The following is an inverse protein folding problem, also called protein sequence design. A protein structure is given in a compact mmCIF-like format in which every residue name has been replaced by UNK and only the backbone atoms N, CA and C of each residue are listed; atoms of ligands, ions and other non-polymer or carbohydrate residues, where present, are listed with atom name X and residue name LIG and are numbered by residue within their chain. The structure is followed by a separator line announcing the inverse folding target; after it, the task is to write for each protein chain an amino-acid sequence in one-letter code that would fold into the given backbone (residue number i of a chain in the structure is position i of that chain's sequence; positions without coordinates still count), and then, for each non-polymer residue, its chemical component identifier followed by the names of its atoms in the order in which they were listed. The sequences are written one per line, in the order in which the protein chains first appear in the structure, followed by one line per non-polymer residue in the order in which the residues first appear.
data_IF_516335848151
#
_entry.id   IF_516335848151
#
_cell.length_a   1.000
_cell.length_b   1.000
_cell.length_c   1.000
_cell.angle_alpha   90.00
_cell.angle_beta   90.00
_cell.angle_gamma   90.00
#
_symmetry.space_group_name_H-M   'P 1'
#
loop_
_entity.id
_entity.type
_entity.pdbx_description
1 polymer ?
#
# COMPACT_ATOMS: atom_id res chain seq x y z
N UNK A 1 -16.16 -1.46 -0.01
CA UNK A 1 -15.62 -2.88 0.10
C UNK A 1 -14.23 -2.91 -1.28
N UNK A 2 -13.20 -3.16 -1.35
CA UNK A 2 -12.76 -3.47 -2.63
C UNK A 2 -12.48 -5.09 -2.83
N UNK A 3 -12.55 -5.11 -1.67
CA UNK A 3 -12.28 -7.61 -1.71
C UNK A 3 -13.89 -8.04 -2.54
N UNK A 4 -13.68 -8.89 -2.95
CA UNK A 4 -14.74 -9.75 -3.92
C UNK A 4 -15.54 -10.26 -2.58
N UNK A 5 -17.39 -10.42 -3.08
CA UNK A 5 -17.94 -10.36 -1.61
C UNK A 5 -17.95 -12.02 -1.14
N UNK A 6 -17.51 -12.92 -2.03
CA UNK A 6 -17.50 -14.12 -1.85
C UNK A 6 -15.75 -14.26 -0.99
N UNK A 7 -14.46 -13.87 -1.51
CA UNK A 7 -13.28 -13.61 -0.73
C UNK A 7 -13.31 -12.85 0.72
N UNK A 8 -14.35 -11.77 1.02
CA UNK A 8 -14.57 -11.51 1.94
C UNK A 8 -15.31 -12.39 2.89
N UNK A 9 -16.18 -13.29 2.58
CA UNK A 9 -16.92 -14.02 3.44
C UNK A 9 -15.94 -15.42 3.77
N UNK A 10 -15.03 -15.55 3.12
CA UNK A 10 -13.78 -16.72 3.69
C UNK A 10 -12.71 -16.29 4.19
N UNK A 11 -12.52 -15.05 4.46
CA UNK A 11 -11.98 -14.06 5.15
C UNK A 11 -12.61 -13.60 6.76
N UNK A 12 -13.60 -13.56 6.24
CA UNK A 12 -14.33 -12.78 8.15
C UNK A 12 -14.36 -13.99 9.02
N UNK A 13 -14.49 -13.56 9.83
CA UNK A 13 -14.71 -14.37 11.15
C UNK A 13 -16.32 -14.51 11.36
N UNK A 14 -16.38 -16.31 11.73
CA UNK A 14 -17.95 -16.14 11.08
C UNK A 14 -18.66 -16.27 9.72
N UNK A 15 -17.98 -16.28 8.62
CA UNK A 15 -18.61 -16.23 7.08
C UNK A 15 -19.53 -15.00 6.96
N UNK A 16 -19.49 -13.67 7.90
CA UNK A 16 -19.81 -12.70 8.02
C UNK A 16 -19.47 -11.96 6.35
N UNK A 17 -20.84 -11.06 5.69
CA UNK A 17 -21.16 -10.31 4.97
C UNK A 17 -20.66 -8.79 5.66
N UNK A 18 -20.02 -8.02 4.43
CA UNK A 18 -19.72 -6.88 4.69
C UNK A 18 -21.06 -6.12 4.36
N UNK A 19 -21.84 -5.33 5.15
CA UNK A 19 -23.09 -4.72 4.69
C UNK A 19 -22.56 -2.99 4.62
N UNK A 20 -22.52 -2.70 3.34
CA UNK A 20 -22.38 -0.88 3.04
C UNK A 20 -23.18 -0.28 4.05
N UNK A 21 -22.52 0.75 4.84
CA UNK A 21 -23.95 1.63 5.66
C UNK A 21 -24.31 2.46 4.99
N UNK A 22 -25.73 2.45 4.90
CA UNK A 22 -26.68 3.61 4.11
C UNK A 22 -26.80 4.81 5.32
N UNK A 23 -27.24 6.23 4.24
CA UNK A 23 -26.99 7.51 4.66
C UNK A 23 -28.34 7.32 5.61
N UNK A 24 -28.06 7.05 7.23
CA UNK A 24 -29.17 7.33 8.16
C UNK A 24 -30.32 8.39 8.55
N UNK A 25 -29.49 9.54 7.01
CA UNK A 25 -30.43 10.60 7.05
C UNK A 25 -30.99 11.87 8.32
N UNK A 26 -31.57 12.48 8.08
CA UNK A 26 -31.89 13.73 9.16
C UNK A 26 -32.39 12.90 10.51
N UNK A 27 -32.13 13.25 11.92
CA UNK A 27 -32.88 12.63 12.90
C UNK A 27 -34.66 12.49 12.74
N UNK A 28 -35.31 11.92 13.10
CA UNK A 28 -36.84 12.07 12.97
C UNK A 28 -37.20 13.68 14.01
N UNK A 29 -38.01 14.27 13.07
CA UNK A 29 -38.49 15.44 13.72
C UNK A 29 -39.61 15.32 14.78
N UNK A 30 -39.90 14.20 14.64
CA UNK A 30 -41.05 13.47 15.69
C UNK A 30 -40.38 12.83 16.15
N UNK A 31 -39.61 12.96 17.79
CA UNK A 31 -39.16 12.05 18.97
C UNK A 31 -39.86 11.50 19.87
N UNK A 32 -39.62 10.37 20.56
CA UNK A 32 -40.26 9.49 21.61
C UNK A 32 -40.52 10.43 23.01
N UNK A 33 -41.49 10.55 23.28
CA UNK A 33 -41.80 11.40 24.76
C UNK A 33 -40.81 10.63 25.72
N UNK A 34 -40.60 9.60 25.87
CA UNK A 34 -39.88 9.02 26.94
C UNK A 34 -38.50 9.79 26.56
N UNK A 35 -38.13 10.12 27.84
CA UNK A 35 -36.65 11.09 27.53
C UNK A 35 -35.21 9.98 27.60
N UNK A 36 -35.38 8.91 28.01
CA UNK A 36 -34.43 7.79 28.00
C UNK A 36 -34.49 7.05 26.70
N UNK A 37 -35.93 6.55 26.33
CA UNK A 37 -35.68 6.25 25.12
C UNK A 37 -34.93 7.10 23.55
N UNK A 38 -35.23 8.82 23.60
CA UNK A 38 -34.74 9.36 23.20
C UNK A 38 -33.58 9.41 22.97
N UNK A 39 -32.91 9.80 24.72
CA UNK A 39 -31.76 9.92 24.46
C UNK A 39 -30.45 8.45 23.70
N UNK A 40 -31.39 7.25 23.97
CA UNK A 40 -30.76 6.50 23.10
C UNK A 40 -31.59 6.56 21.93
N UNK A 41 -31.92 6.87 21.43
CA UNK A 41 -32.57 6.59 19.90
C UNK A 41 -31.15 7.70 19.07
N UNK A 42 -30.96 9.41 19.83
CA UNK A 42 -30.15 10.00 19.15
C UNK A 42 -28.74 9.40 19.43
N UNK A 43 -28.31 8.46 20.09
CA UNK A 43 -27.26 8.12 20.22
C UNK A 43 -26.73 6.98 19.60
N UNK A 44 -28.06 6.37 18.79
CA UNK A 44 -27.89 5.02 18.12
C UNK A 44 -27.68 5.73 16.34
N UNK A 45 -28.41 7.23 16.13
CA UNK A 45 -28.40 8.06 15.03
C UNK A 45 -27.30 8.47 14.51
N UNK A 46 -26.51 8.76 16.24
CA UNK A 46 -25.06 9.62 15.93
C UNK A 46 -23.64 8.63 15.70
N UNK A 47 -24.38 7.23 16.21
CA UNK A 47 -23.87 6.21 16.16
C UNK A 47 -23.23 5.78 14.24
N UNK A 48 -24.54 5.68 13.74
CA UNK A 48 -24.73 5.02 12.42
C UNK A 48 -24.15 6.49 11.64
N UNK A 49 -24.57 7.70 11.90
CA UNK A 49 -23.89 8.71 10.94
C UNK A 49 -22.72 8.34 11.26
N UNK A 50 -21.74 8.22 12.23
CA UNK A 50 -20.02 8.36 12.40
C UNK A 50 -20.08 6.90 11.55
N UNK A 51 -20.62 6.34 11.85
CA UNK A 51 -20.42 4.79 10.65
C UNK A 51 -20.17 5.05 9.30
N UNK A 52 -21.08 6.22 8.82
CA UNK A 52 -21.17 5.98 7.10
C UNK A 52 -20.29 7.62 6.42
N UNK A 53 -19.91 8.23 7.74
CA UNK A 53 -18.97 9.25 7.67
C UNK A 53 -17.26 8.91 7.24
N UNK A 54 -17.47 7.19 8.53
CA UNK A 54 -15.86 6.81 8.53
C UNK A 54 -16.29 5.79 6.88
N UNK A 55 -16.89 5.38 6.55
CA UNK A 55 -16.93 4.75 5.61
C UNK A 55 -16.63 5.43 4.11
N UNK A 56 -17.68 6.42 4.10
CA UNK A 56 -17.19 7.51 2.83
C UNK A 56 -15.82 8.28 2.88
N UNK A 57 -15.35 8.22 4.09
CA UNK A 57 -14.35 8.61 3.84
C UNK A 57 -12.82 7.99 3.56
N UNK A 58 -13.22 6.61 3.58
CA UNK A 58 -12.19 5.47 3.27
C UNK A 58 -12.36 5.38 1.93
N UNK A 59 -14.00 5.64 1.54
CA UNK A 59 -14.09 5.28 0.10
C UNK A 59 -13.57 6.26 -0.84
N UNK A 60 -13.41 7.71 -0.31
CA UNK A 60 -13.18 8.78 -0.77
C UNK A 60 -11.45 8.49 -0.48
N UNK A 61 -10.98 7.98 -0.14
CA UNK A 61 -9.54 7.93 0.25
C UNK A 61 -9.12 7.04 -0.78
N UNK A 62 -9.80 5.85 -0.68
CA UNK A 62 -9.14 4.61 -1.65
C UNK A 62 -9.31 5.01 -3.25
N UNK A 63 -10.55 5.79 -3.57
CA UNK A 63 -10.79 6.20 -4.73
C UNK A 63 -9.69 6.79 -5.41
N UNK A 64 -9.00 8.22 -4.61
CA UNK A 64 -7.93 8.72 -4.73
C UNK A 64 -6.49 8.19 -5.17
N UNK A 65 -6.27 7.35 -4.15
CA UNK A 65 -5.23 6.59 -4.07
C UNK A 65 -5.00 5.66 -5.22
N UNK A 66 -5.91 5.12 -5.89
CA UNK A 66 -5.65 3.95 -7.29
C UNK A 66 -5.96 5.13 -8.22
N UNK A 67 -6.85 6.21 -8.90
CA UNK A 67 -6.02 7.16 -9.59
C UNK A 67 -5.04 8.12 -9.29
N UNK A 68 -4.75 8.05 -8.45
CA UNK A 68 -3.18 8.80 -8.10
C UNK A 68 -2.08 7.82 -8.56
N UNK A 69 -2.28 6.44 -8.92
CA UNK A 69 -0.83 5.64 -8.85
C UNK A 69 -1.44 5.31 -10.38
N UNK A 70 -2.57 5.04 -11.03
CA UNK A 70 -2.61 4.79 -12.56
C UNK A 70 -2.94 5.64 -13.50
N UNK A 71 -2.82 5.26 -14.64
CA UNK A 71 -1.72 6.63 -15.38
C UNK A 71 -3.11 6.86 -16.06
N UNK A 72 -3.30 8.04 -16.41
CA UNK A 72 -4.66 8.69 -16.53
C UNK A 72 -5.55 8.17 -18.00
N UNK A 73 -4.69 8.00 -18.74
CA UNK A 73 -5.16 7.06 -20.18
C UNK A 73 -5.52 6.27 -20.29
N UNK A 74 -5.73 5.08 -19.19
CA UNK A 74 -6.34 3.81 -18.67
C UNK A 74 -7.75 4.30 -17.85
N UNK A 75 -7.96 5.41 -17.34
CA UNK A 75 -9.42 5.67 -16.75
C UNK A 75 -9.90 6.96 -17.35
N UNK A 76 -9.41 7.53 -18.38
CA UNK A 76 -10.10 8.49 -18.73
C UNK A 76 -11.71 8.27 -19.02
N UNK A 77 -11.85 6.99 -20.14
CA UNK A 77 -13.31 6.59 -19.88
C UNK A 77 -14.22 6.30 -19.01
N UNK A 78 -13.52 6.39 -17.41
CA UNK A 78 -14.62 6.57 -16.56
C UNK A 78 -14.26 7.51 -16.01
N UNK A 79 -14.01 8.72 -15.93
CA UNK A 79 -14.10 10.18 -15.56
C UNK A 79 -15.70 10.64 -16.14
N UNK A 80 -16.28 11.25 -15.12
CA UNK A 80 -17.78 11.81 -15.67
C UNK A 80 -17.00 13.69 -15.86
N UNK A 81 -17.66 13.92 -17.20
CA UNK A 81 -17.75 15.30 -17.18
C UNK A 81 -17.91 16.38 -15.79
N UNK A 82 -18.94 16.28 -15.30
CA UNK A 82 -19.48 16.53 -14.12
C UNK A 82 -19.24 16.43 -12.43
N UNK A 83 -18.55 15.10 -12.31
CA UNK A 83 -18.64 14.57 -11.29
C UNK A 83 -17.08 13.95 -11.00
N UNK A 84 -15.95 14.07 -12.31
CA UNK A 84 -15.19 13.12 -12.03
C UNK A 84 -15.54 12.06 -12.33
N UNK A 85 -14.42 11.68 -11.13
CA UNK A 85 -14.51 9.75 -10.78
C UNK A 85 -15.60 9.53 -9.52
N UNK A 86 -16.14 10.73 -8.62
CA UNK A 86 -17.01 10.52 -7.50
C UNK A 86 -18.27 9.80 -7.64
N UNK A 87 -18.67 9.61 -8.81
CA UNK A 87 -20.20 8.51 -8.98
C UNK A 87 -19.58 6.79 -9.33
N UNK A 88 -18.42 6.68 -8.76
CA UNK A 88 -17.73 4.60 -8.74
C UNK A 88 -17.02 4.92 -7.65
N UNK A 89 -17.48 3.84 -7.26
CA UNK A 89 -17.21 2.92 -6.69
C UNK A 89 -15.31 2.51 -6.70
N UNK A 90 -14.44 2.65 -5.40
CA UNK A 90 -13.20 2.02 -5.65
C UNK A 90 -13.17 0.61 -6.50
N UNK A 91 -14.01 0.00 -6.49
CA UNK A 91 -14.74 -1.53 -6.50
C UNK A 91 -14.49 -1.36 -8.33
N UNK A 92 -15.27 -0.65 -8.17
CA UNK A 92 -15.82 -0.41 -9.85
C UNK A 92 -14.84 0.09 -10.80
N UNK A 93 -14.16 0.78 -10.17
CA UNK A 93 -12.58 1.47 -10.69
C UNK A 93 -11.53 -0.02 -11.05
N UNK A 94 -11.45 -0.65 -10.31
CA UNK A 94 -10.36 -1.83 -10.13
C UNK A 94 -10.95 -3.34 -11.19
N UNK A 95 -12.26 -3.09 -11.04
CA UNK A 95 -13.22 -4.42 -11.83
C UNK A 95 -13.00 -4.00 -12.83
N UNK A 96 -13.40 -2.51 -13.75
CA UNK A 96 -12.99 -2.05 -14.79
C UNK A 96 -11.34 -2.20 -15.03
N UNK A 97 -10.28 -1.88 -14.89
CA UNK A 97 -8.70 -1.79 -14.59
C UNK A 97 -8.67 -3.39 -15.14
N UNK A 98 -9.12 -4.36 -13.83
CA UNK A 98 -9.11 -5.56 -14.25
C UNK A 98 -9.59 -6.36 -16.04
N UNK A 99 -10.67 -5.67 -16.33
CA UNK A 99 -11.32 -6.49 -17.34
C UNK A 99 -10.78 -5.69 -18.64
N UNK A 100 -10.19 -4.39 -18.33
CA UNK A 100 -9.48 -3.99 -19.46
C UNK A 100 -8.18 -3.67 -19.47
N UNK A 101 -7.54 -3.93 -18.40
CA UNK A 101 -6.04 -4.22 -18.36
C UNK A 101 -5.48 -5.67 -19.36
N UNK A 102 -4.63 -5.07 -20.00
CA UNK A 102 -3.85 -6.53 -21.19
C UNK A 102 -4.28 -7.66 -20.08
N UNK A 103 -4.38 -9.33 -21.05
CA UNK A 103 -4.34 -9.94 -20.83
C UNK A 103 -2.35 -10.42 -20.48
N UNK A 104 -2.11 -10.59 -19.75
CA UNK A 104 -0.22 -11.14 -19.67
C UNK A 104 -0.19 -12.09 -20.70
N UNK A 105 0.64 -10.45 -22.06
CA UNK A 105 1.14 -11.46 -23.15
C UNK A 105 2.13 -12.82 -23.26
N UNK A 106 2.65 -13.39 -24.26
CA UNK A 106 3.51 -14.35 -24.46
C UNK A 106 4.49 -13.85 -23.80
N UNK A 107 5.26 -12.59 -24.02
CA UNK A 107 6.65 -12.21 -23.78
C UNK A 107 6.48 -11.69 -22.57
N UNK A 108 5.89 -11.52 -21.60
CA UNK A 108 5.20 -11.39 -20.00
C UNK A 108 5.28 -12.59 -19.63
N UNK A 109 5.01 -13.45 -20.03
CA UNK A 109 4.81 -15.34 -19.11
C UNK A 109 5.99 -15.51 -19.32
N UNK A 110 6.58 -15.42 -20.62
CA UNK A 110 8.15 -16.00 -20.88
C UNK A 110 9.14 -15.49 -19.56
N UNK A 111 9.10 -13.80 -19.40
CA UNK A 111 10.05 -13.43 -18.89
C UNK A 111 9.25 -13.91 -17.27
N UNK A 112 8.15 -13.65 -16.85
CA UNK A 112 7.80 -14.05 -15.31
C UNK A 112 8.82 -15.70 -15.56
N UNK A 113 8.74 -16.75 -16.79
CA UNK A 113 9.44 -17.84 -16.34
C UNK A 113 10.89 -17.66 -16.51
N UNK A 114 11.46 -17.01 -17.06
CA UNK A 114 12.99 -17.08 -16.67
C UNK A 114 13.09 -16.33 -15.20
N UNK A 115 12.36 -15.16 -14.72
CA UNK A 115 12.32 -14.64 -13.23
C UNK A 115 12.21 -15.70 -12.53
N UNK A 116 11.31 -17.10 -12.54
CA UNK A 116 11.54 -17.87 -12.00
C UNK A 116 12.28 -19.30 -11.89
N UNK A 117 13.04 -19.18 -13.16
CA UNK A 117 14.39 -19.65 -13.32
C UNK A 117 15.31 -18.82 -12.92
N UNK A 118 15.80 -18.09 -12.22
CA UNK A 118 16.65 -16.62 -11.48
C UNK A 118 17.38 -17.81 -10.98
N UNK A 119 18.48 -18.09 -10.91
CA UNK A 119 19.66 -18.41 -9.61
C UNK A 119 19.20 -17.74 -8.41
N UNK A 120 19.44 -18.66 -7.87
CA UNK A 120 19.26 -18.03 -5.91
C UNK A 120 20.87 -17.37 -5.59
N UNK A 121 20.65 -15.92 -5.53
CA UNK A 121 22.24 -15.35 -4.84
C UNK A 121 22.49 -15.67 -3.39
N UNK A 122 21.91 -16.82 -3.14
CA UNK A 122 22.95 -17.40 -1.27
C UNK A 122 22.94 -15.95 -0.15
N UNK A 123 22.37 -15.05 -0.30
CA UNK A 123 22.55 -14.13 1.02
C UNK A 123 20.98 -13.89 0.88
N UNK A 124 19.81 -14.11 0.16
CA UNK A 124 18.90 -13.50 0.12
C UNK A 124 18.30 -14.96 1.01
N UNK A 125 17.32 -14.81 2.26
CA UNK A 125 16.94 -15.84 2.81
C UNK A 125 16.25 -16.93 1.79
N UNK A 126 16.13 -18.36 2.13
CA UNK A 126 15.12 -18.93 1.08
C UNK A 126 13.74 -18.66 1.53
N UNK A 127 12.98 -17.99 2.52
CA UNK A 127 11.43 -17.86 2.54
C UNK A 127 11.33 -16.85 1.66
N UNK A 128 12.47 -15.63 1.86
CA UNK A 128 12.40 -14.68 0.49
C UNK A 128 12.07 -15.19 -1.09
N UNK A 129 12.94 -15.93 -1.51
CA UNK A 129 13.48 -16.56 -2.50
C UNK A 129 11.76 -17.46 -3.15
N UNK A 130 11.63 -18.12 -1.81
CA UNK A 130 10.38 -18.91 -1.84
C UNK A 130 8.82 -18.22 -2.50
N UNK A 131 8.43 -17.05 -1.50
CA UNK A 131 7.72 -16.36 -1.48
C UNK A 131 7.92 -15.17 -3.02
N UNK A 132 9.04 -14.84 -3.17
CA UNK A 132 9.07 -14.54 -4.64
C UNK A 132 7.98 -15.61 -5.75
N UNK A 133 8.91 -16.86 -6.01
CA UNK A 133 8.16 -17.83 -6.78
C UNK A 133 6.58 -17.71 -6.68
N UNK A 134 6.71 -17.86 -5.26
CA UNK A 134 4.88 -18.04 -4.80
C UNK A 134 4.47 -16.67 -5.79
N UNK A 135 4.65 -15.45 -6.14
CA UNK A 135 3.96 -14.29 -6.46
C UNK A 135 3.79 -14.90 -8.29
N UNK A 136 5.44 -14.92 -8.86
CA UNK A 136 5.18 -15.34 -9.79
C UNK A 136 4.08 -16.88 -10.69
N UNK A 137 4.10 -17.39 -9.57
CA UNK A 137 3.30 -18.74 -10.10
C UNK A 137 2.33 -18.21 -9.87
N UNK A 138 1.45 -17.40 -9.16
CA UNK A 138 0.23 -16.77 -9.20
C UNK A 138 -0.09 -15.96 -10.26
N UNK A 139 0.83 -15.21 -10.77
CA UNK A 139 0.47 -14.81 -11.75
C UNK A 139 0.46 -15.90 -13.37
N UNK A 140 1.60 -16.49 -13.36
CA UNK A 140 1.26 -17.77 -14.20
C UNK A 140 0.36 -18.47 -14.26
N UNK A 141 -0.82 -19.10 -13.18
CA UNK A 141 -1.75 -19.32 -13.15
C UNK A 141 -2.83 -18.39 -13.30
N UNK A 142 -2.86 -17.24 -13.44
CA UNK A 142 -3.99 -16.49 -13.98
C UNK A 142 -3.72 -16.60 -15.69
N UNK A 143 -2.63 -16.56 -16.16
CA UNK A 143 -2.28 -16.70 -17.53
C UNK A 143 -2.65 -18.10 -17.96
N UNK A 144 -3.18 -18.84 -17.38
CA UNK A 144 -3.01 -20.22 -17.58
C UNK A 144 -1.94 -21.42 -17.72
N UNK A 145 -1.26 -21.12 -17.12
CA UNK A 145 -0.30 -22.05 -16.91
C UNK A 145 0.07 -22.88 -15.11
N UNK A 146 0.15 -24.31 -15.58
CA UNK A 146 0.21 -24.85 -14.36
C UNK A 146 0.46 -24.51 -13.70
N UNK A 147 0.58 -24.57 -11.71
CA UNK A 147 2.28 -24.22 -11.37
C UNK A 147 2.99 -25.35 -11.02
N UNK A 148 4.21 -25.55 -11.39
CA UNK A 148 4.93 -26.62 -11.01
C UNK A 148 5.58 -26.60 -9.79
N UNK A 149 5.74 -26.56 -8.65
CA UNK A 149 6.23 -27.49 -7.43
C UNK A 149 7.41 -27.92 -7.66
N UNK A 150 6.93 -29.03 -8.30
CA UNK A 150 8.03 -30.33 -8.61
C UNK A 150 10.00 -29.31 -9.39
N UNK A 151 9.39 -28.47 -10.58
CA UNK A 151 10.23 -27.90 -11.24
C UNK A 151 11.27 -26.78 -10.04
N UNK A 152 10.36 -26.07 -9.55
CA UNK A 152 11.19 -25.26 -8.33
C UNK A 152 11.85 -26.06 -7.44
N UNK A 153 11.87 -27.27 -7.14
CA UNK A 153 12.57 -28.03 -6.71
C UNK A 153 13.71 -28.71 -7.14
N UNK A 154 13.74 -28.90 -8.48
CA UNK A 154 14.71 -29.62 -9.19
C UNK A 154 15.34 -27.96 -9.65
N UNK A 155 15.11 -26.91 -9.64
CA UNK A 155 15.72 -25.36 -9.78
C UNK A 155 17.07 -25.36 -8.96
N UNK A 156 16.17 -25.52 -7.66
CA UNK A 156 17.05 -25.12 -6.83
C UNK A 156 18.14 -26.33 -6.33
N UNK A 157 17.59 -27.31 -6.69
CA UNK A 157 18.98 -28.39 -6.64
C UNK A 157 19.98 -28.38 -7.70
N UNK A 158 19.52 -28.14 -8.90
CA UNK A 158 20.67 -27.44 -9.85
C UNK A 158 21.81 -27.05 -9.22
N UNK A 159 21.54 -26.07 -8.63
CA UNK A 159 22.12 -24.70 -8.50
C UNK A 159 23.30 -25.49 -7.07
N UNK A 160 23.55 -26.70 -6.62
CA UNK A 160 24.33 -27.31 -6.23
C UNK A 160 25.04 -27.00 -4.72
N UNK A 161 24.62 -25.65 -4.22
CA UNK A 161 25.14 -24.53 -2.85
C UNK A 161 23.76 -25.83 -1.42
N UNK A 162 24.08 -25.79 -0.87
CA UNK A 162 23.55 -26.89 0.35
C UNK A 162 23.86 -28.30 0.32
N UNK A 163 24.48 -28.79 -0.93
CA UNK A 163 24.66 -30.38 -1.06
C UNK A 163 24.13 -30.97 0.22
N UNK A 164 24.98 -30.68 1.57
CA UNK A 164 24.91 -31.79 2.30
C UNK A 164 23.23 -31.86 3.17
N UNK A 165 22.47 -30.60 3.33
CA UNK A 165 21.05 -30.21 3.67
C UNK A 165 20.69 -31.06 2.16
N UNK A 166 21.08 -30.91 1.36
CA UNK A 166 20.05 -31.69 0.41
C UNK A 166 20.16 -33.53 -0.17
N UNK A 167 21.25 -33.79 0.46
CA UNK A 167 21.12 -35.22 0.89
C UNK A 167 20.43 -35.58 1.83
N UNK A 168 20.76 -34.90 3.09
CA UNK A 168 19.99 -35.28 4.19
C UNK A 168 18.47 -35.13 4.09
N UNK A 169 17.74 -34.01 3.10
CA UNK A 169 16.64 -34.12 2.21
C UNK A 169 15.57 -35.12 1.30
N UNK A 170 17.21 -35.86 0.74
CA UNK A 170 16.28 -36.87 -0.16
C UNK A 170 16.84 -37.97 0.83
N UNK A 171 17.16 -38.25 1.43
CA UNK A 171 17.14 -39.48 2.69
C UNK A 171 15.78 -39.33 3.50
N UNK A 172 15.20 -38.61 3.22
CA UNK A 172 13.94 -38.35 4.48
C UNK A 172 12.72 -39.22 3.65
N UNK A 173 11.75 -39.92 4.44
CA UNK A 173 10.78 -40.55 3.45
C UNK A 173 9.56 -40.03 2.51
N UNK A 174 9.47 -40.71 1.76
CA UNK A 174 8.79 -40.45 0.42
C UNK A 174 7.68 -39.66 0.61
N UNK A 175 6.85 -40.01 2.40
CA UNK A 175 5.72 -39.24 2.35
C UNK A 175 6.21 -37.85 3.37
N UNK A 176 7.33 -37.93 3.27
CA UNK A 176 7.95 -36.64 4.18
C UNK A 176 8.27 -35.75 3.31
N UNK A 177 8.68 -36.15 1.64
CA UNK A 177 9.27 -34.96 0.51
C UNK A 177 8.28 -34.20 -0.02
N UNK A 178 7.44 -33.27 1.01
CA UNK A 178 6.74 -32.43 0.28
C UNK A 178 7.34 -30.79 -0.13
N UNK A 179 6.61 -30.21 -0.81
CA UNK A 179 7.36 -29.10 -0.93
C UNK A 179 7.17 -28.09 -0.07
N UNK A 180 5.98 -27.95 1.15
CA UNK A 180 6.18 -27.33 2.18
C UNK A 180 6.84 -27.95 3.34
N UNK A 181 6.90 -28.91 3.57
CA UNK A 181 7.97 -29.66 4.63
C UNK A 181 9.53 -29.30 3.82
N UNK A 182 10.13 -28.95 2.29
CA UNK A 182 11.11 -28.66 2.08
C UNK A 182 11.84 -27.23 2.46
N UNK A 183 10.66 -26.43 2.23
CA UNK A 183 10.37 -25.06 2.88
C UNK A 183 11.15 -24.84 3.95
N UNK A 184 10.95 -25.56 4.92
CA UNK A 184 10.83 -25.55 6.58
C UNK A 184 12.44 -25.87 6.73
N UNK A 185 12.85 -27.46 5.91
CA UNK A 185 13.83 -27.70 5.72
C UNK A 185 15.05 -26.84 5.68
N UNK A 186 15.29 -26.37 4.39
CA UNK A 186 15.91 -25.74 4.03
C UNK A 186 15.65 -24.12 4.70
N UNK A 187 15.07 -23.54 5.22
CA UNK A 187 15.03 -22.55 5.81
C UNK A 187 15.61 -22.38 7.53
N UNK A 188 15.70 -24.06 7.92
CA UNK A 188 16.71 -24.26 9.44
C UNK A 188 17.79 -24.14 8.73
N UNK A 189 18.47 -25.42 7.68
CA UNK A 189 19.79 -25.03 7.15
C UNK A 189 20.52 -23.95 6.96
N UNK A 190 19.70 -23.09 6.26
CA UNK A 190 20.06 -21.89 5.90
C UNK A 190 20.19 -20.70 7.27
N UNK A 191 19.91 -20.82 8.26
CA UNK A 191 19.77 -20.15 9.59
C UNK A 191 21.23 -21.07 10.15
N UNK A 192 21.18 -22.51 10.73
CA UNK A 192 22.19 -23.08 10.85
C UNK A 192 23.67 -22.89 10.45
N UNK A 193 23.96 -22.64 9.02
CA UNK A 193 25.05 -22.09 8.12
C UNK A 193 25.48 -20.77 8.33
N UNK A 194 24.34 -19.91 8.54
CA UNK A 194 24.11 -18.52 9.23
C UNK A 194 25.34 -18.25 10.43
N UNK A 195 24.47 -18.68 11.47
CA UNK A 195 24.72 -19.01 12.98
C UNK A 195 26.67 -19.66 12.83
N UNK A 196 26.88 -20.80 12.14
CA UNK A 196 27.88 -21.40 11.92
C UNK A 196 29.22 -20.38 11.67
N UNK A 197 28.41 -19.46 10.58
CA UNK A 197 29.16 -18.71 9.32
C UNK A 197 30.25 -17.57 10.63
N UNK A 198 28.93 -16.96 11.45
CA UNK A 198 28.90 -16.21 12.16
C UNK A 198 30.07 -16.12 13.53
N UNK A 199 29.44 -17.57 14.00
CA UNK A 199 30.55 -18.34 15.18
C UNK A 199 31.41 -17.96 14.42
N UNK A 200 32.74 -19.10 13.34
CA UNK A 200 33.51 -19.15 12.73
C UNK A 200 34.62 -17.85 12.48
N UNK A 201 33.60 -16.82 11.78
CA UNK A 201 34.16 -15.48 12.10
C UNK A 201 34.23 -14.52 13.39
N UNK A 202 33.63 -15.10 14.46
CA UNK A 202 34.35 -14.84 15.79
C UNK A 202 35.40 -14.98 16.42
N UNK A 203 35.35 -16.39 16.40
CA UNK A 203 36.82 -17.35 16.29
C UNK A 203 37.92 -17.16 15.48
N UNK A 204 37.76 -16.65 14.54
CA UNK A 204 39.15 -16.37 14.09
C UNK A 204 39.38 -15.03 14.43
N UNK A 205 38.64 -14.07 15.08
CA UNK A 205 39.33 -13.07 15.73
C UNK A 205 39.11 -13.33 17.73
N UNK A 206 39.26 -14.74 18.24
CA UNK A 206 39.62 -14.69 18.91
C UNK A 206 40.35 -16.55 19.38
N UNK A 207 42.01 -16.51 18.75
CA UNK A 207 42.12 -17.56 19.00
C UNK A 207 42.03 -18.46 19.94
N UNK A 208 42.12 -19.57 19.64
CA UNK A 208 42.44 -20.97 20.89
C UNK A 208 41.82 -21.11 22.67
N UNK A 209 40.22 -21.52 22.68
CA UNK A 209 40.11 -22.08 23.94
C UNK A 209 38.91 -23.23 23.47
N UNK A 210 39.35 -24.41 24.04
CA UNK A 210 38.93 -25.64 24.31
C UNK A 210 37.46 -25.70 24.32
N UNK A 211 37.06 -26.87 23.02
CA UNK A 211 36.22 -28.04 23.46
C UNK A 211 35.46 -28.38 24.39
N UNK A 212 33.73 -28.61 24.77
CA UNK A 212 33.18 -29.67 25.56
C UNK A 212 32.24 -29.25 25.63
N UNK A 213 30.84 -28.41 25.11
CA UNK A 213 29.56 -29.08 25.34
C UNK A 213 28.96 -29.59 24.27
N UNK A 214 28.88 -30.25 23.44
CA UNK A 214 28.62 -30.76 22.06
C UNK A 214 27.70 -31.67 22.16
N UNK A 215 27.10 -32.27 23.34
CA UNK A 215 26.33 -33.40 23.36
C UNK A 215 24.99 -33.62 23.90
N UNK A 216 24.64 -32.43 24.79
CA UNK A 216 23.15 -32.21 25.46
C UNK A 216 21.91 -31.30 25.07
N UNK A 217 21.91 -30.67 23.93
CA UNK A 217 21.21 -29.71 23.20
C UNK A 217 20.32 -30.61 22.15
N UNK A 218 20.53 -31.60 21.70
CA UNK A 218 19.95 -32.45 20.68
C UNK A 218 18.20 -32.85 20.97
N UNK A 219 17.94 -32.75 22.25
CA UNK A 219 15.71 -33.17 22.75
C UNK A 219 15.14 -32.23 22.67
N UNK A 220 16.02 -30.84 22.55
CA UNK A 220 14.81 -29.70 23.57
C UNK A 220 14.37 -28.80 22.15
N UNK A 221 12.99 -29.53 21.82
CA UNK A 221 11.61 -28.96 20.97
C UNK A 221 12.07 -28.32 19.40
N UNK A 222 12.19 -29.75 18.85
CA UNK A 222 11.30 -29.68 17.32
C UNK A 222 10.55 -28.76 16.93
N UNK A 223 9.09 -28.97 18.14
CA UNK A 223 8.41 -28.58 18.11
C UNK A 223 7.70 -27.14 18.65
N UNK A 224 8.57 -26.71 19.33
CA UNK A 224 9.39 -25.03 19.65
C UNK A 224 10.29 -24.46 18.84
N UNK A 225 11.06 -25.00 17.87
CA UNK A 225 11.77 -24.69 16.87
C UNK A 225 10.94 -23.98 15.84
N UNK A 226 10.14 -25.36 15.47
CA UNK A 226 8.84 -25.13 14.29
C UNK A 226 8.11 -23.53 15.22
N UNK A 227 7.89 -23.55 16.04
CA UNK A 227 6.82 -22.71 16.46
C UNK A 227 7.92 -21.23 16.46
N UNK A 228 8.66 -20.97 16.92
CA UNK A 228 9.80 -20.21 16.68
C UNK A 228 10.01 -19.57 15.39
N UNK A 229 10.33 -20.60 14.32
CA UNK A 229 10.42 -20.27 12.92
C UNK A 229 8.96 -19.84 11.87
N UNK A 230 8.16 -20.64 12.27
CA UNK A 230 6.69 -19.90 12.39
C UNK A 230 6.18 -18.68 12.94
N UNK A 231 6.64 -18.54 13.77
CA UNK A 231 6.34 -16.85 14.46
C UNK A 231 7.46 -15.80 13.87
N UNK A 232 8.85 -16.67 13.24
CA UNK A 232 9.39 -15.49 12.65
C UNK A 232 9.09 -15.75 11.40
N UNK A 233 8.48 -16.72 10.52
CA UNK A 233 7.75 -16.13 8.92
C UNK A 233 6.55 -14.87 9.89
N UNK A 234 5.63 -15.32 10.76
CA UNK A 234 4.45 -14.71 10.72
C UNK A 234 5.24 -13.61 11.42
N UNK A 235 5.70 -13.05 12.09
CA UNK A 235 6.40 -11.87 12.76
C UNK A 235 7.45 -11.23 11.10
N UNK A 236 8.01 -12.17 10.12
CA UNK A 236 8.44 -11.27 8.70
C UNK A 236 6.86 -10.93 8.02
N UNK A 237 6.04 -11.36 7.99
CA UNK A 237 4.83 -11.90 7.28
C UNK A 237 4.26 -10.60 8.12
N UNK A 238 4.07 -10.49 9.46
CA UNK A 238 3.02 -9.24 10.44
C UNK A 238 4.13 -7.94 9.96
N UNK A 239 6.07 -8.03 10.27
CA UNK A 239 6.13 -6.95 10.13
C UNK A 239 6.33 -5.96 9.13
N UNK A 240 6.05 -7.04 7.64
CA UNK A 240 5.77 -6.88 6.46
C UNK A 240 4.60 -6.06 6.14
N UNK A 241 3.40 -6.77 6.62
CA UNK A 241 2.03 -6.43 6.56
C UNK A 241 2.00 -4.99 7.56
N UNK A 242 2.71 -4.68 8.91
CA UNK A 242 3.00 -3.69 9.68
C UNK A 242 3.95 -2.38 9.06
N UNK A 243 4.96 -2.92 7.94
CA UNK A 243 5.93 -2.28 7.03
C UNK A 243 5.01 -1.29 5.95
N UNK A 244 3.85 -2.42 5.81
CA UNK A 244 3.35 -2.13 4.38
C UNK A 244 2.03 -1.09 5.34
N UNK A 245 1.24 -1.24 6.54
CA UNK A 245 0.15 -1.12 7.41
C UNK A 245 0.97 0.66 7.77
N UNK A 246 2.43 0.41 7.98
CA UNK A 246 2.97 2.21 8.63
C UNK A 246 3.03 2.96 7.81
N UNK A 247 3.86 2.00 5.84
CA UNK A 247 3.90 2.85 5.43
C UNK A 247 2.00 3.67 4.51
N UNK A 248 1.20 3.13 4.83
CA UNK A 248 0.36 3.17 4.10
C UNK A 248 -0.27 3.99 5.08
N UNK A 249 -0.21 4.22 6.68
CA UNK A 249 -0.32 5.08 8.00
C UNK A 249 0.69 6.41 7.45
N UNK A 250 1.75 6.19 7.05
CA UNK A 250 2.87 7.46 6.87
C UNK A 250 2.43 8.08 5.29
N UNK A 251 1.88 7.47 4.50
CA UNK A 251 0.81 7.84 3.25
C UNK A 251 -0.06 8.50 3.59
N UNK A 252 -0.93 7.96 4.43
CA UNK A 252 -2.24 8.57 5.40
C UNK A 252 -2.18 9.99 5.78
N UNK A 253 -0.45 9.85 6.91
CA UNK A 253 -0.34 11.20 7.34
C UNK A 253 0.04 11.90 6.66
N UNK A 254 1.02 11.92 5.46
CA UNK A 254 1.39 12.77 4.55
C UNK A 254 0.35 13.24 3.70
N UNK A 255 -0.75 12.73 3.74
CA UNK A 255 -1.78 12.99 3.12
C UNK A 255 -2.49 13.47 3.42
N UNK A 256 -2.97 13.70 4.98
CA UNK A 256 -3.30 14.37 5.93
C UNK A 256 -2.61 15.48 6.08
N UNK A 257 -1.40 15.26 5.91
CA UNK A 257 -0.45 16.92 6.45
C UNK A 257 -0.70 17.48 4.84
N UNK A 258 -0.91 17.09 3.89
CA UNK A 258 -1.08 17.95 2.74
C UNK A 258 -3.01 17.95 2.64
N UNK A 259 -3.78 17.56 3.35
CA UNK A 259 -5.24 18.62 3.38
C UNK A 259 -5.39 19.08 4.80
N UNK A 260 -5.01 19.30 5.76
CA UNK A 260 -5.64 20.42 6.78
C UNK A 260 -5.37 21.78 6.61
N UNK A 261 -6.30 22.55 6.69
CA UNK A 261 -5.75 24.23 6.64
C UNK A 261 -5.52 24.27 8.29
N UNK A 262 -4.00 24.33 8.28
CA UNK A 262 -3.34 25.09 9.20
C UNK A 262 -2.54 24.78 10.23
N UNK A 263 -1.02 24.35 10.06
CA UNK A 263 0.70 24.30 10.32
C UNK A 263 0.61 23.33 10.83
N UNK A 264 2.43 23.09 10.98
CA UNK A 264 3.53 23.74 10.70
C UNK A 264 4.43 22.91 10.03
N UNK A 265 5.30 23.03 8.78
CA UNK A 265 6.17 22.41 8.58
C UNK A 265 7.66 23.19 8.22
N UNK A 266 8.67 22.55 8.95
CA UNK A 266 9.87 23.09 9.23
C UNK A 266 10.67 22.99 8.44
N UNK A 267 11.29 25.14 8.08
CA UNK A 267 12.25 25.12 7.24
C UNK A 267 12.72 24.78 5.94
N UNK A 268 12.14 25.60 5.63
CA UNK A 268 12.66 26.12 4.35
C UNK A 268 12.10 27.50 3.87
N UNK A 269 13.68 28.45 4.46
CA UNK A 269 13.76 29.55 3.72
C UNK A 269 12.71 30.47 3.77
N UNK A 270 12.66 31.55 4.54
CA UNK A 270 11.19 32.58 4.41
C UNK A 270 11.20 33.47 3.49
N UNK A 271 10.40 33.16 2.61
CA UNK A 271 9.32 33.35 1.20
C UNK A 271 8.24 34.28 1.87
N UNK A 272 8.19 35.66 2.48
CA UNK A 272 7.54 36.22 2.80
C UNK A 272 5.97 36.08 1.76
N UNK A 273 4.91 36.31 2.42
CA UNK A 273 3.69 35.97 2.25
C UNK A 273 3.29 37.33 1.07
N UNK A 274 3.69 36.22 0.19
CA UNK A 274 2.49 37.44 -1.30
C UNK A 274 1.24 38.32 -0.90
N UNK A 275 1.20 39.11 0.28
CA UNK A 275 0.09 39.95 -0.03
C UNK A 275 -0.04 40.19 -1.46
N UNK A 276 -1.30 40.34 -1.65
CA UNK A 276 -1.74 40.55 -3.52
C UNK A 276 -0.88 42.00 -3.84
N UNK A 277 -0.22 41.99 -4.08
CA UNK A 277 1.01 42.96 -4.45
C UNK A 277 -0.73 44.12 -4.95
N UNK A 278 -1.34 45.23 -4.00
CA UNK A 278 -1.79 46.34 -4.77
C UNK A 278 -0.97 46.87 -5.82
N UNK A 279 -1.18 47.36 -6.70
CA UNK A 279 -0.61 48.01 -7.68
C UNK A 279 -0.35 49.73 -7.35
N UNK A 280 0.49 50.06 -6.94
CA UNK A 280 0.21 51.64 -6.38
C UNK A 280 -0.23 52.89 -7.04
N UNK A 281 -0.27 52.26 -8.67
CA UNK A 281 -0.99 53.16 -9.36
C UNK A 281 -2.41 53.10 -9.53
N UNK A 282 -2.95 52.22 -9.73
CA UNK A 282 -4.42 51.70 -9.72
C UNK A 282 -4.99 51.16 -8.37
N UNK A 283 -4.43 50.86 -7.56
CA UNK A 283 -5.01 50.45 -6.61
C UNK A 283 -5.83 49.11 -6.75
N UNK A 284 -5.31 48.42 -8.00
CA UNK A 284 -5.80 46.72 -8.12
C UNK A 284 -4.83 45.54 -7.83
N UNK A 285 -5.37 44.53 -7.50
CA UNK A 285 -4.00 43.33 -7.28
C UNK A 285 -4.39 42.94 -8.78
N UNK A 286 -2.66 43.09 -9.09
CA UNK A 286 -1.97 42.91 -10.80
C UNK A 286 -0.64 42.78 -10.08
N UNK A 287 -0.02 41.08 -10.47
CA UNK A 287 1.29 41.11 -10.50
C UNK A 287 2.97 42.03 -11.23
N UNK A 288 2.44 42.95 -11.83
CA UNK A 288 3.11 43.87 -12.46
C UNK A 288 2.95 45.28 -12.46
N UNK A 289 3.03 46.19 -11.56
CA UNK A 289 2.73 47.35 -11.57
C UNK A 289 3.47 48.36 -12.74
N UNK A 290 4.36 47.91 -12.93
CA UNK A 290 5.35 48.55 -14.62
C UNK A 290 4.42 48.67 -15.66
N UNK A 291 3.40 47.59 -15.61
CA UNK A 291 2.70 47.38 -16.66
C UNK A 291 1.59 48.19 -16.59
N UNK A 292 1.36 49.30 -15.39
CA UNK A 292 -0.01 49.75 -15.23
C UNK A 292 -0.49 50.99 -16.10
N UNK A 293 -1.28 50.62 -16.54
CA UNK A 293 -2.34 51.66 -17.53
C UNK A 293 -2.70 52.88 -17.13
N UNK A 294 -2.18 53.06 -16.01
CA UNK A 294 -2.05 54.77 -15.16
C UNK A 294 -0.70 55.61 -15.77
N UNK A 295 0.18 54.69 -15.98
CA UNK A 295 1.36 55.40 -16.29
C UNK A 295 1.47 56.28 -17.91
N UNK A 296 2.39 56.92 -17.99
CA UNK A 296 2.50 58.08 -19.22
C UNK A 296 2.58 57.13 -20.01
N UNK A 297 4.13 56.01 -19.54
CA UNK A 297 4.93 55.41 -20.85
C UNK A 297 3.56 54.34 -20.94
N UNK A 298 2.89 53.91 -20.76
CA UNK A 298 1.53 52.81 -21.12
C UNK A 298 0.31 53.37 -21.76
N UNK A 299 0.63 54.23 -22.34
CA UNK A 299 -1.16 55.21 -23.03
C UNK A 299 -0.95 54.92 -24.22
N UNK A 300 -0.37 54.43 -24.76
CA UNK A 300 -0.20 53.28 -26.25
C UNK A 300 -1.00 52.24 -26.19
N UNK A 301 -1.24 51.59 -25.37
CA UNK A 301 -1.53 50.71 -24.84
C UNK A 301 -2.70 50.31 -24.50
N UNK A 302 -3.70 51.13 -23.93
CA UNK A 302 -4.61 51.51 -23.55
C UNK A 302 -5.91 51.06 -24.32
N UNK A 303 -6.35 49.97 -23.78
CA UNK A 303 -7.71 49.59 -25.01
C UNK A 303 -9.03 50.89 -25.03
N UNK A 304 -9.31 51.29 -26.02
CA UNK A 304 -10.24 51.58 -26.89
C UNK A 304 -11.77 52.60 -25.66
N UNK A 305 -11.94 51.61 -24.60
CA UNK A 305 -13.10 51.37 -23.80
C UNK A 305 -12.45 52.08 -22.18
N UNK A 306 -10.89 51.93 -21.97
CA UNK A 306 -10.21 52.25 -20.77
C UNK A 306 -10.84 53.80 -20.36
N UNK A 307 -11.09 53.89 -19.05
CA UNK A 307 -10.91 54.74 -18.24
C UNK A 307 -10.23 54.98 -17.02
N UNK A 308 -9.23 56.21 -16.86
CA UNK A 308 -8.80 56.34 -15.66
C UNK A 308 -9.44 56.19 -14.29
N UNK A 309 -8.51 55.11 -13.20
CA UNK A 309 -9.02 54.51 -12.07
C UNK A 309 -9.80 55.76 -11.52
N UNK A 310 -9.71 57.11 -11.10
CA UNK A 310 -10.20 58.36 -10.79
C UNK A 310 -11.81 58.51 -11.28
N UNK A 311 -12.04 57.48 -12.13
CA UNK A 311 -13.27 57.71 -12.87
C UNK A 311 -14.40 56.73 -13.06
N UNK A 312 -13.79 55.83 -12.30
CA UNK A 312 -14.12 54.54 -12.28
C UNK A 312 -14.87 54.31 -10.82
N UNK A 313 -15.89 54.07 -10.81
CA UNK A 313 -17.21 53.90 -9.53
C UNK A 313 -16.85 52.17 -9.09
N UNK A 314 -16.74 52.60 -8.28
CA UNK A 314 -17.34 51.13 -6.91
C UNK A 314 -18.29 50.28 -7.64
N UNK A 315 -18.39 48.77 -7.92
CA UNK A 315 -19.61 48.07 -7.78
C UNK A 315 -19.81 47.66 -6.37
N UNK A 316 -21.02 48.10 -6.15
CA UNK A 316 -22.19 47.26 -4.73
C UNK A 316 -21.64 45.84 -5.11
N UNK A 317 -21.32 45.52 -4.18
CA UNK A 317 -21.29 43.57 -3.75
C UNK A 317 -22.82 43.30 -3.26
N UNK A 318 -23.38 42.77 -4.45
CA UNK A 318 -24.52 42.26 -4.16
C UNK A 318 -24.68 40.88 -3.36
#
# INVERSE_FOLDING_TARGET
MIIDDAEYILFSHNAARFVTPTNPGPYPATVDPDAAIRERQVAEHKAEKAEFETYLGVENFLRKAIIKVVDPEWIAELESESMGFNHRSPKEILAYLRAHGGDLDHLDVTELIQQLQKDWDHVEAPATLFARGDKIERQLVKAGQAANPPLRLASFEALGEFEPSIREWKAKPVADRTFTNFRIFMQKAFTDRNKHNKSTAQSTGRGIVNSATDVTMGKVDEAEAAALAIAEVAMVMQSNQEKQFKQMMEMFKELMQANVPGAPSQASVPTQSKQRKVCPHCKRPHAKPDKCWELDANKADRLANWKPAAKRQPKAQS
#
